data_IF_103408990205
#
_entry.id   IF_103408990205
#
_cell.length_a   1.000
_cell.length_b   1.000
_cell.length_c   1.000
_cell.angle_alpha   90.00
_cell.angle_beta   90.00
_cell.angle_gamma   90.00
#
_symmetry.space_group_name_H-M   'P 1'
#
loop_
_entity.id
_entity.type
_entity.pdbx_description
1 polymer ?
#
# COMPACT_ATOMS: atom_id res chain seq x y z
N UNK A 1 -22.74 -32.76 10.72
CA UNK A 1 -21.80 -32.95 11.16
C UNK A 1 -21.45 -34.05 9.80
N UNK A 2 -20.23 -34.08 8.97
CA UNK A 2 -19.99 -35.16 8.25
C UNK A 2 -18.25 -35.53 8.66
N UNK A 3 -17.31 -36.00 8.38
CA UNK A 3 -16.22 -36.62 8.67
C UNK A 3 -15.63 -36.60 7.39
N UNK A 4 -14.85 -35.73 7.08
CA UNK A 4 -13.98 -36.32 6.19
C UNK A 4 -12.57 -37.22 6.46
N UNK A 5 -12.67 -38.26 5.64
CA UNK A 5 -11.72 -39.28 5.90
C UNK A 5 -10.18 -38.61 6.02
N UNK A 6 -9.53 -38.45 7.05
CA UNK A 6 -8.10 -38.17 6.89
C UNK A 6 -7.30 -39.56 7.12
N UNK A 7 -7.23 -40.07 6.45
CA UNK A 7 -6.26 -40.98 6.00
C UNK A 7 -4.63 -40.93 5.89
N UNK A 8 -4.18 -39.37 5.88
CA UNK A 8 -3.15 -38.92 6.11
C UNK A 8 -2.69 -38.57 7.32
N UNK A 9 -1.11 -39.24 7.32
CA UNK A 9 -0.51 -38.65 8.50
C UNK A 9 -0.23 -37.43 8.72
N UNK A 10 -0.87 -36.33 9.70
CA UNK A 10 -0.70 -35.45 10.55
C UNK A 10 0.74 -34.64 10.09
N UNK A 11 0.33 -33.27 9.11
CA UNK A 11 1.70 -32.53 8.63
C UNK A 11 2.50 -32.96 7.38
N UNK A 12 1.55 -33.96 6.89
CA UNK A 12 1.91 -34.49 5.06
C UNK A 12 1.36 -33.33 4.47
N UNK A 13 1.86 -33.32 3.66
CA UNK A 13 1.39 -32.21 2.31
C UNK A 13 -0.75 -32.45 1.83
N UNK A 14 -0.90 -33.46 1.68
CA UNK A 14 -2.17 -33.85 1.83
C UNK A 14 -2.91 -33.48 2.88
N UNK A 15 -2.55 -33.63 3.89
CA UNK A 15 -3.01 -33.55 5.11
C UNK A 15 -2.95 -31.86 5.30
N UNK A 16 -2.13 -30.88 4.48
CA UNK A 16 -2.15 -29.40 4.79
C UNK A 16 -3.37 -29.08 3.80
N UNK A 17 -3.40 -29.41 2.46
CA UNK A 17 -3.79 -29.43 1.30
C UNK A 17 -5.61 -29.46 1.65
N UNK A 18 -5.88 -30.13 2.89
CA UNK A 18 -7.51 -30.52 3.26
C UNK A 18 -7.68 -29.19 4.39
N UNK A 19 -6.82 -28.58 4.48
CA UNK A 19 -7.29 -27.35 5.23
C UNK A 19 -7.26 -26.31 5.41
N UNK A 20 -6.63 -25.96 3.60
CA UNK A 20 -6.74 -24.80 2.66
C UNK A 20 -8.40 -24.57 2.67
N UNK A 21 -8.56 -23.16 3.17
CA UNK A 21 -9.76 -22.47 2.91
C UNK A 21 -10.69 -23.05 4.09
N UNK A 22 -10.24 -23.48 5.50
CA UNK A 22 -11.05 -24.10 6.42
C UNK A 22 -10.45 -23.16 7.60
N UNK A 23 -11.70 -23.10 8.43
CA UNK A 23 -11.27 -22.01 9.54
C UNK A 23 -10.85 -23.40 10.85
N UNK A 24 -9.93 -23.56 10.83
CA UNK A 24 -9.76 -24.56 11.47
C UNK A 24 -9.23 -24.38 13.39
N UNK A 25 -9.41 -25.23 14.24
CA UNK A 25 -9.37 -25.12 15.84
C UNK A 25 -7.91 -23.50 16.22
N UNK A 26 -6.66 -23.67 15.56
CA UNK A 26 -6.16 -22.75 15.53
C UNK A 26 -6.16 -21.28 14.80
N UNK A 27 -7.34 -21.27 13.43
CA UNK A 27 -7.25 -20.01 13.15
C UNK A 27 -8.71 -19.72 13.37
N UNK A 28 -9.50 -20.34 14.52
CA UNK A 28 -10.82 -19.61 14.96
C UNK A 28 -10.54 -18.48 15.56
N UNK A 29 -10.16 -18.28 16.44
CA UNK A 29 -9.64 -17.28 17.34
C UNK A 29 -9.14 -15.84 16.75
N UNK A 30 -8.20 -16.82 15.52
CA UNK A 30 -6.82 -15.21 15.23
C UNK A 30 -8.01 -14.97 13.70
N UNK A 31 -8.83 -15.28 13.48
CA UNK A 31 -10.11 -14.89 12.32
C UNK A 31 -11.18 -14.22 12.63
N UNK A 32 -11.47 -14.08 14.19
CA UNK A 32 -12.39 -13.75 14.83
C UNK A 32 -12.85 -12.17 14.30
N UNK A 33 -13.85 -11.79 14.08
CA UNK A 33 -13.88 -10.29 13.24
C UNK A 33 -14.66 -9.86 14.34
N UNK A 34 -14.29 -8.75 15.13
CA UNK A 34 -15.23 -7.87 15.98
C UNK A 34 -15.51 -6.59 15.78
N UNK A 35 -16.53 -6.02 15.76
CA UNK A 35 -16.89 -4.30 16.06
C UNK A 35 -16.20 -3.74 16.49
N UNK A 36 -15.74 -2.94 16.00
CA UNK A 36 -14.92 -1.88 17.30
C UNK A 36 -15.70 -0.89 18.12
N UNK A 37 -15.88 -0.43 19.15
CA UNK A 37 -16.30 -0.18 19.88
C UNK A 37 -18.00 0.55 19.88
N UNK A 38 -18.94 0.80 19.91
CA UNK A 38 -20.00 1.61 19.36
C UNK A 38 -20.31 2.56 19.98
N UNK A 39 -20.20 3.59 18.90
CA UNK A 39 -21.16 4.68 19.76
C UNK A 39 -22.50 4.95 19.23
N UNK A 40 -22.50 5.41 20.29
CA UNK A 40 -23.91 6.14 21.06
C UNK A 40 -24.92 6.97 19.77
N UNK A 41 -25.28 6.62 18.41
CA UNK A 41 -25.92 7.12 17.83
C UNK A 41 -26.83 8.08 18.55
N UNK A 42 -28.19 7.49 19.26
CA UNK A 42 -29.35 7.98 19.10
C UNK A 42 -28.85 9.52 20.25
N UNK A 43 -28.05 9.03 21.05
CA UNK A 43 -27.18 10.32 21.84
C UNK A 43 -26.76 11.49 21.24
N UNK A 44 -25.94 11.46 19.97
CA UNK A 44 -25.77 12.35 19.02
C UNK A 44 -26.65 12.97 18.25
N UNK A 45 -27.69 12.12 18.06
CA UNK A 45 -28.94 12.32 17.00
C UNK A 45 -29.93 13.53 18.38
N UNK A 46 -29.94 13.01 19.13
CA UNK A 46 -30.50 14.23 20.46
C UNK A 46 -29.67 15.37 20.74
N UNK A 47 -28.61 15.52 20.39
CA UNK A 47 -27.52 16.44 20.74
C UNK A 47 -28.12 17.52 19.23
N UNK A 48 -28.13 16.91 17.73
CA UNK A 48 -28.83 17.69 17.07
C UNK A 48 -29.88 18.46 16.94
N UNK A 49 -30.87 17.61 17.55
CA UNK A 49 -32.25 18.40 18.48
C UNK A 49 -32.18 19.80 19.24
N UNK A 50 -31.28 19.42 20.01
CA UNK A 50 -31.34 20.19 21.07
C UNK A 50 -30.09 21.69 20.67
N UNK A 51 -29.59 21.56 19.80
CA UNK A 51 -28.44 22.36 18.83
C UNK A 51 -29.12 23.77 19.11
N UNK A 52 -28.83 24.84 19.13
CA UNK A 52 -29.13 26.43 19.61
C UNK A 52 -29.09 27.20 17.62
N UNK A 53 -28.56 26.66 16.96
CA UNK A 53 -27.85 27.18 15.73
C UNK A 53 -27.86 25.99 15.03
N UNK A 54 -28.30 26.33 13.24
CA UNK A 54 -28.50 25.52 12.63
C UNK A 54 -26.70 24.74 12.06
N UNK A 55 -26.01 25.90 12.38
CA UNK A 55 -24.75 24.98 12.19
C UNK A 55 -24.29 23.70 12.82
N UNK A 56 -24.43 24.44 14.16
CA UNK A 56 -24.44 23.06 15.35
C UNK A 56 -25.34 22.16 14.95
N UNK A 57 -26.88 22.09 14.44
CA UNK A 57 -27.17 20.94 14.33
C UNK A 57 -26.72 20.35 12.93
N UNK A 58 -26.13 20.64 11.67
CA UNK A 58 -26.02 20.04 10.98
C UNK A 58 -24.37 19.35 11.20
N UNK A 59 -23.80 20.16 12.21
CA UNK A 59 -22.59 19.36 13.04
C UNK A 59 -22.88 17.78 13.11
N UNK A 60 -23.73 18.40 14.14
CA UNK A 60 -24.22 16.70 14.95
C UNK A 60 -24.57 15.58 14.26
N UNK A 61 -25.54 16.22 13.12
CA UNK A 61 -26.01 14.87 12.13
C UNK A 61 -25.35 14.63 11.38
N UNK A 62 -23.73 14.87 10.87
CA UNK A 62 -23.29 14.83 9.96
C UNK A 62 -21.94 13.62 11.14
N UNK A 63 -21.54 14.32 12.69
CA UNK A 63 -20.86 12.92 13.26
C UNK A 63 -21.81 12.10 13.97
N UNK A 64 -23.24 12.13 13.42
CA UNK A 64 -24.36 11.45 13.32
C UNK A 64 -23.93 9.97 12.64
N UNK A 65 -23.86 10.34 10.92
CA UNK A 65 -23.46 9.60 10.34
C UNK A 65 -22.67 8.91 9.92
N UNK A 66 -21.45 9.76 10.47
CA UNK A 66 -19.96 9.20 10.50
C UNK A 66 -20.03 8.17 11.85
N UNK A 67 -20.63 8.22 12.66
CA UNK A 67 -21.03 7.03 14.08
C UNK A 67 -21.74 5.81 13.71
N UNK A 68 -22.58 6.08 12.91
CA UNK A 68 -23.51 4.90 11.59
C UNK A 68 -22.40 4.17 11.24
N UNK A 69 -21.70 4.78 10.11
CA UNK A 69 -20.49 4.14 9.29
C UNK A 69 -19.69 3.16 10.70
N UNK A 70 -19.26 4.17 11.04
CA UNK A 70 -18.18 3.48 12.65
C UNK A 70 -18.24 2.31 13.00
N UNK A 71 -19.67 2.39 13.76
CA UNK A 71 -20.29 1.32 13.77
C UNK A 71 -20.88 -0.17 13.12
N UNK A 72 -20.65 0.13 11.82
CA UNK A 72 -20.66 -1.14 11.18
C UNK A 72 -19.24 -1.94 10.68
N UNK A 73 -18.10 -0.39 11.11
CA UNK A 73 -16.62 -1.34 11.28
C UNK A 73 -16.41 -2.44 11.92
N UNK A 74 -15.52 -2.97 10.38
CA UNK A 74 -15.24 -4.63 11.53
C UNK A 74 -13.60 -4.31 11.64
N UNK A 75 -13.13 -4.79 12.82
CA UNK A 75 -11.69 -5.16 12.85
C UNK A 75 -11.69 -6.17 11.91
N UNK A 76 -10.29 -5.81 11.26
CA UNK A 76 -9.87 -6.82 10.17
C UNK A 76 -8.41 -7.39 10.79
N UNK A 77 -8.50 -9.02 11.46
CA UNK A 77 -7.21 -9.37 11.84
C UNK A 77 -6.26 -9.78 10.62
N UNK A 78 -5.11 -9.72 11.11
CA UNK A 78 -3.87 -9.95 10.26
C UNK A 78 -3.70 -11.02 9.82
N UNK A 79 -4.26 -12.02 10.36
CA UNK A 79 -4.36 -13.81 9.69
C UNK A 79 -5.52 -13.22 9.04
N UNK A 80 -6.59 -12.66 8.65
CA UNK A 80 -7.48 -12.53 7.69
C UNK A 80 -7.37 -12.50 6.17
N UNK A 81 -5.76 -12.15 5.93
CA UNK A 81 -5.06 -12.06 4.43
C UNK A 81 -4.39 -12.86 4.26
N UNK A 82 -3.75 -13.94 5.47
CA UNK A 82 -2.90 -14.80 4.86
C UNK A 82 -4.25 -16.12 4.28
N UNK A 83 -5.14 -16.15 5.50
CA UNK A 83 -6.35 -17.07 5.10
C UNK A 83 -6.88 -16.19 3.59
N UNK A 84 -7.26 -15.45 3.01
CA UNK A 84 -7.51 -15.02 1.54
C UNK A 84 -6.24 -15.60 1.25
N UNK A 85 -5.23 -15.48 1.25
CA UNK A 85 -4.10 -16.36 0.08
C UNK A 85 -3.90 -17.51 0.26
N UNK A 86 -4.69 -17.86 1.24
CA UNK A 86 -4.44 -19.71 1.18
C UNK A 86 -5.60 -20.17 -0.38
N UNK A 87 -6.59 -18.90 -0.16
CA UNK A 87 -8.02 -19.07 -0.82
C UNK A 87 -7.40 -18.68 -2.41
N UNK A 88 -6.85 -17.72 -2.51
CA UNK A 88 -6.85 -16.73 -3.74
C UNK A 88 -5.82 -17.05 -4.75
N UNK A 89 -4.55 -17.74 -3.84
CA UNK A 89 -3.42 -17.87 -4.75
C UNK A 89 -2.66 -19.45 -4.64
N UNK A 90 -2.09 -19.71 -5.45
CA UNK A 90 -1.07 -20.88 -5.75
C UNK A 90 -0.54 -21.04 -4.41
N UNK A 91 0.27 -21.87 -3.34
CA UNK A 91 1.08 -22.03 -2.61
C UNK A 91 2.64 -21.36 -2.90
N UNK A 92 3.13 -21.02 -1.94
CA UNK A 92 4.68 -20.42 -2.09
C UNK A 92 5.43 -21.24 -2.26
N UNK A 93 6.07 -21.27 -3.64
CA UNK A 93 7.40 -22.25 -3.78
C UNK A 93 8.72 -21.88 -2.70
N UNK A 94 9.50 -22.65 -3.33
CA UNK A 94 10.84 -22.57 -2.49
C UNK A 94 11.79 -21.51 -2.75
N UNK A 95 11.21 -20.66 -3.89
CA UNK A 95 12.09 -19.46 -4.74
C UNK A 95 12.22 -18.55 -3.70
N UNK A 96 13.19 -18.02 -3.07
CA UNK A 96 13.66 -16.81 -2.09
C UNK A 96 12.83 -15.51 -3.17
N UNK A 97 12.76 -14.79 -2.12
CA UNK A 97 11.89 -13.68 -2.34
C UNK A 97 12.31 -12.70 -2.98
N UNK A 98 13.86 -12.72 -2.60
CA UNK A 98 14.90 -11.32 -3.86
C UNK A 98 14.99 -12.13 -4.98
N UNK A 99 14.85 -13.45 -5.35
CA UNK A 99 15.24 -14.22 -6.70
C UNK A 99 13.99 -13.73 -7.11
N UNK A 100 12.74 -13.91 -6.77
CA UNK A 100 11.23 -13.36 -7.33
C UNK A 100 11.19 -12.24 -7.37
N UNK A 101 11.43 -11.73 -6.52
CA UNK A 101 11.34 -10.05 -6.98
C UNK A 101 12.48 -9.40 -8.37
N UNK A 102 13.61 -9.94 -8.62
CA UNK A 102 14.49 -9.60 -9.35
C UNK A 102 13.96 -10.44 -11.09
N UNK A 103 13.06 -11.70 -11.07
CA UNK A 103 12.57 -12.69 -11.83
C UNK A 103 11.19 -11.59 -12.82
N UNK A 104 10.59 -10.82 -11.71
CA UNK A 104 9.12 -10.28 -12.15
C UNK A 104 9.12 -8.78 -12.64
N UNK A 105 10.56 -8.49 -12.02
CA UNK A 105 10.46 -7.11 -12.07
C UNK A 105 10.19 -6.48 -13.49
N UNK A 106 10.39 -6.89 -14.23
CA UNK A 106 10.42 -6.38 -15.75
C UNK A 106 9.38 -6.97 -16.61
N UNK A 107 8.67 -7.79 -16.08
CA UNK A 107 7.13 -8.68 -16.62
C UNK A 107 6.33 -7.32 -15.97
N UNK A 108 6.53 -7.34 -14.69
CA UNK A 108 5.75 -6.26 -13.59
C UNK A 108 5.53 -5.17 -14.74
N UNK A 109 7.03 -4.26 -14.91
CA UNK A 109 6.82 -2.78 -15.47
C UNK A 109 6.11 -2.93 -17.17
N UNK A 110 6.38 -4.51 -17.60
CA UNK A 110 5.66 -4.44 -18.82
C UNK A 110 4.30 -4.33 -18.78
N UNK A 111 3.53 -5.33 -17.94
CA UNK A 111 2.20 -5.28 -17.69
C UNK A 111 1.72 -4.47 -17.12
N UNK A 112 2.40 -2.91 -16.57
CA UNK A 112 1.88 -1.85 -16.46
C UNK A 112 1.81 -1.18 -17.49
N UNK A 113 2.74 -0.87 -18.79
CA UNK A 113 3.16 -0.17 -19.81
C UNK A 113 1.96 -0.65 -20.77
N UNK A 114 1.45 -1.79 -20.68
CA UNK A 114 -0.05 -2.72 -21.33
C UNK A 114 -0.90 -1.96 -20.57
N UNK A 115 -1.09 -2.04 -19.38
CA UNK A 115 -2.84 -1.45 -18.87
C UNK A 115 -2.85 0.21 -18.89
N UNK A 116 -1.94 0.92 -18.81
CA UNK A 116 -1.42 2.48 -18.71
C UNK A 116 -1.44 2.72 -20.64
N UNK A 117 -1.12 2.18 -21.20
CA UNK A 117 -1.11 2.19 -22.88
C UNK A 117 0.01 3.18 -23.23
N UNK A 118 1.06 2.57 -22.38
CA UNK A 118 2.55 3.32 -22.85
C UNK A 118 3.41 2.18 -23.83
N UNK A 119 3.93 2.80 -24.39
CA UNK A 119 4.78 2.03 -25.71
C UNK A 119 6.21 1.42 -24.81
N UNK A 120 6.48 0.41 -24.75
CA UNK A 120 7.64 -0.23 -23.55
C UNK A 120 8.56 0.31 -24.42
N UNK A 121 8.95 0.49 -25.84
CA UNK A 121 10.06 1.26 -26.58
C UNK A 121 10.46 2.73 -25.95
N UNK A 122 9.35 3.17 -25.17
CA UNK A 122 9.61 4.41 -24.63
C UNK A 122 10.11 4.28 -23.61
N UNK A 123 10.66 3.57 -22.92
CA UNK A 123 10.75 3.08 -21.48
C UNK A 123 12.30 2.45 -21.59
N UNK A 124 13.24 2.59 -20.76
CA UNK A 124 14.43 2.31 -20.11
C UNK A 124 14.22 1.40 -18.56
N UNK A 125 14.71 0.55 -19.00
CA UNK A 125 14.97 -0.64 -18.30
C UNK A 125 16.50 -0.66 -17.76
N UNK A 126 16.45 -1.20 -16.58
CA UNK A 126 18.41 -1.33 -15.80
C UNK A 126 18.70 0.02 -16.20
N UNK A 127 18.17 1.11 -15.15
CA UNK A 127 18.32 2.46 -14.97
C UNK A 127 19.61 2.52 -13.85
N UNK A 128 20.50 3.73 -14.27
CA UNK A 128 21.61 3.84 -13.47
C UNK A 128 20.89 4.85 -11.56
N UNK A 129 21.34 5.11 -11.09
CA UNK A 129 21.21 5.82 -9.93
C UNK A 129 21.12 7.05 -10.31
N UNK A 130 19.69 8.27 -10.00
CA UNK A 130 19.10 9.03 -10.27
C UNK A 130 20.11 10.15 -8.81
N UNK A 131 20.44 11.35 -9.14
CA UNK A 131 20.93 11.93 -7.70
C UNK A 131 20.51 13.46 -7.81
N UNK A 132 20.54 13.59 -7.05
CA UNK A 132 19.69 15.48 -6.47
C UNK A 132 20.79 16.14 -7.14
N UNK A 133 20.54 17.49 -8.22
CA UNK A 133 21.35 18.80 -8.71
C UNK A 133 22.27 19.08 -7.14
N UNK A 134 21.62 19.67 -6.27
CA UNK A 134 22.12 20.43 -5.51
C UNK A 134 22.70 19.41 -4.48
N UNK A 135 22.58 18.25 -4.26
CA UNK A 135 22.91 17.38 -2.92
C UNK A 135 23.15 16.30 -3.91
N UNK A 136 23.96 15.74 -3.98
CA UNK A 136 24.31 13.86 -4.52
C UNK A 136 24.16 12.98 -3.51
N UNK A 137 24.16 13.18 -2.30
CA UNK A 137 23.68 12.39 -1.19
C UNK A 137 22.07 12.08 -1.45
N UNK A 138 21.42 12.47 -1.85
CA UNK A 138 19.64 12.34 -2.39
C UNK A 138 19.87 11.84 -3.45
N UNK A 139 19.82 10.78 -3.13
CA UNK A 139 19.76 9.66 -4.82
C UNK A 139 18.21 8.41 -4.45
N UNK A 140 18.25 7.95 -5.58
CA UNK A 140 17.04 6.84 -6.02
C UNK A 140 17.74 6.20 -7.27
N UNK A 141 17.51 4.52 -6.75
CA UNK A 141 17.62 3.73 -8.33
C UNK A 141 16.02 3.58 -8.63
N UNK A 142 15.65 4.03 -9.75
CA UNK A 142 14.64 4.00 -10.56
C UNK A 142 14.72 2.30 -11.17
N UNK A 143 13.14 1.38 -11.18
CA UNK A 143 13.54 -0.05 -11.90
C UNK A 143 13.15 0.61 -13.31
N UNK A 144 12.49 1.41 -13.53
CA UNK A 144 12.40 1.97 -15.21
C UNK A 144 11.92 3.28 -14.92
N UNK A 145 12.22 3.87 -16.41
CA UNK A 145 11.76 5.36 -16.35
C UNK A 145 11.25 6.04 -18.45
N UNK A 146 10.92 6.93 -18.55
CA UNK A 146 11.00 7.34 -19.63
C UNK A 146 11.97 7.44 -20.35
N UNK A 147 12.29 7.39 -21.55
CA UNK A 147 13.53 7.53 -22.39
C UNK A 147 13.28 8.46 -22.70
N UNK A 148 13.79 9.40 -21.79
CA UNK A 148 14.00 11.02 -22.43
C UNK A 148 15.21 11.50 -21.55
N UNK A 149 15.67 12.44 -22.47
CA UNK A 149 16.60 13.40 -21.66
C UNK A 149 15.95 13.89 -20.06
N UNK A 150 14.85 14.24 -19.59
CA UNK A 150 14.03 14.62 -18.73
C UNK A 150 12.74 13.59 -18.33
N UNK A 151 13.13 12.39 -17.82
CA UNK A 151 11.86 11.57 -17.70
C UNK A 151 10.46 12.56 -16.97
N UNK A 152 9.49 12.42 -17.64
CA UNK A 152 7.94 12.89 -16.69
C UNK A 152 7.56 11.32 -16.20
N UNK A 153 7.83 10.37 -15.73
CA UNK A 153 7.66 9.57 -15.49
C UNK A 153 8.70 8.21 -15.14
N UNK A 154 8.64 7.74 -13.94
CA UNK A 154 9.17 6.53 -13.39
C UNK A 154 8.41 5.46 -12.99
N UNK A 155 8.63 3.98 -13.13
CA UNK A 155 8.12 3.10 -12.32
C UNK A 155 9.09 2.45 -11.04
N UNK A 156 8.40 2.01 -9.73
CA UNK A 156 8.62 1.61 -8.58
C UNK A 156 7.76 -0.17 -8.92
N UNK A 157 8.83 -1.25 -9.35
CA UNK A 157 8.42 -2.22 -9.17
C UNK A 157 8.04 -3.60 -8.22
N UNK A 158 6.96 -3.60 -7.41
CA UNK A 158 7.13 -4.56 -6.16
C UNK A 158 6.41 -6.02 -6.23
N UNK A 159 7.02 -7.29 -5.95
CA UNK A 159 6.95 -8.22 -6.07
C UNK A 159 6.78 -9.10 -4.58
N UNK A 160 5.53 -8.35 -3.93
CA UNK A 160 5.51 -8.94 -2.41
C UNK A 160 5.09 -10.22 -2.30
N UNK A 161 5.40 -10.95 -0.59
CA UNK A 161 4.20 -11.78 -0.88
C UNK A 161 3.09 -12.00 -0.28
N UNK A 162 1.81 -13.02 -1.23
CA UNK A 162 0.72 -12.55 -1.27
C UNK A 162 -0.06 -11.93 -0.34
N UNK A 163 -0.45 -12.81 0.85
CA UNK A 163 -0.54 -11.61 2.26
C UNK A 163 -0.69 -10.07 1.75
N UNK A 164 0.64 -9.34 1.65
CA UNK A 164 1.13 -8.23 1.63
C UNK A 164 0.35 -7.71 0.25
N UNK A 165 0.49 -8.26 -0.65
CA UNK A 165 -0.09 -8.29 -1.99
C UNK A 165 -1.51 -7.91 -2.16
N UNK A 166 -2.13 -8.91 -1.39
CA UNK A 166 -3.69 -8.39 -1.17
C UNK A 166 -4.23 -7.37 0.03
N UNK A 167 -3.10 -7.10 1.09
CA UNK A 167 -3.54 -5.89 1.65
C UNK A 167 -3.66 -4.64 1.27
N UNK A 168 -2.78 -4.83 -0.01
CA UNK A 168 -2.53 -3.33 -0.44
C UNK A 168 -3.75 -3.10 -2.07
N UNK A 169 -3.63 -4.37 -2.69
CA UNK A 169 -4.63 -4.40 -4.04
C UNK A 169 -6.15 -4.30 -3.59
N UNK A 170 -6.27 -5.37 -3.18
CA UNK A 170 -8.26 -5.45 -2.32
C UNK A 170 -8.52 -4.13 -2.36
N UNK A 171 -8.30 -3.19 -1.28
CA UNK A 171 -8.78 -1.82 -0.92
C UNK A 171 -8.65 -0.45 -1.98
N UNK A 172 -7.87 -0.94 -2.62
CA UNK A 172 -7.01 0.07 -3.94
C UNK A 172 -7.86 -0.07 -4.46
N UNK A 173 -7.65 -1.42 -5.21
CA UNK A 173 -8.79 -1.41 -6.14
C UNK A 173 -10.52 -1.54 -6.03
N UNK A 174 -11.50 -1.28 -4.85
CA UNK A 174 -12.10 -1.06 -4.59
C UNK A 174 -12.39 0.40 -4.28
N UNK A 175 -11.58 0.98 -3.84
CA UNK A 175 -11.61 2.72 -4.18
C UNK A 175 -11.55 3.16 -5.71
N UNK A 176 -10.41 3.02 -5.77
CA UNK A 176 -10.66 2.65 -7.75
C UNK A 176 -11.69 2.93 -8.30
N UNK A 177 -12.11 1.46 -7.93
CA UNK A 177 -13.26 0.94 -8.76
C UNK A 177 -15.02 1.92 -8.25
N UNK A 178 -14.97 2.67 -6.97
CA UNK A 178 -15.89 3.57 -6.25
C UNK A 178 -15.77 4.74 -6.92
N UNK A 179 -14.53 5.29 -7.28
CA UNK A 179 -14.30 6.76 -7.65
C UNK A 179 -14.05 7.06 -9.18
N UNK A 180 -13.87 5.68 -10.33
CA UNK A 180 -13.89 5.81 -11.40
C UNK A 180 -15.15 5.93 -12.07
N UNK A 181 -16.17 6.48 -11.61
CA UNK A 181 -17.40 5.97 -12.08
C UNK A 181 -18.03 5.25 -13.48
N UNK A 182 -17.30 3.99 -13.36
CA UNK A 182 -17.21 2.76 -14.08
C UNK A 182 -18.06 1.96 -13.50
N UNK A 183 -19.34 1.93 -14.24
CA UNK A 183 -20.45 1.23 -12.83
C UNK A 183 -20.40 -0.06 -13.78
N UNK A 184 -19.16 -0.66 -14.52
CA UNK A 184 -19.22 -1.95 -14.97
C UNK A 184 -18.53 -2.85 -14.03
N UNK A 185 -18.26 -2.87 -13.10
CA UNK A 185 -17.76 -4.07 -11.82
C UNK A 185 -19.03 -4.27 -10.74
N UNK A 186 -19.50 -5.26 -11.65
CA UNK A 186 -20.46 -5.68 -10.97
C UNK A 186 -20.85 -5.83 -9.60
N UNK A 187 -20.55 -4.98 -8.54
CA UNK A 187 -20.64 -6.00 -7.39
C UNK A 187 -22.48 -6.23 -6.91
N UNK A 188 -22.25 -6.40 -6.27
CA UNK A 188 -23.94 -6.67 -6.14
C UNK A 188 -23.80 -5.61 -5.01
N UNK A 189 -25.09 -5.04 -4.06
CA UNK A 189 -25.39 -4.10 -3.25
C UNK A 189 -24.70 -4.86 -1.70
N UNK A 190 -25.04 -6.24 -1.45
CA UNK A 190 -24.40 -6.69 -0.30
C UNK A 190 -23.12 -7.49 -0.33
N UNK A 191 -22.69 -7.46 -1.24
CA UNK A 191 -21.28 -7.31 -1.50
C UNK A 191 -20.48 -6.12 -1.22
N UNK A 192 -20.75 -5.13 -1.86
CA UNK A 192 -20.62 -3.76 -1.67
C UNK A 192 -20.89 -3.51 0.05
N UNK A 193 -21.97 -4.00 0.51
CA UNK A 193 -21.90 -3.39 1.79
C UNK A 193 -20.40 -4.00 3.18
N UNK A 194 -20.66 -5.06 2.16
CA UNK A 194 -19.75 -6.20 3.20
C UNK A 194 -18.22 -5.55 2.73
N UNK A 195 -18.17 -4.98 1.69
CA UNK A 195 -16.76 -5.11 1.63
C UNK A 195 -16.24 -3.12 2.05
N UNK A 196 -16.68 -2.06 2.65
CA UNK A 196 -17.33 -1.12 3.13
C UNK A 196 -17.30 -0.72 4.73
N UNK A 197 -17.87 -2.68 5.78
CA UNK A 197 -18.00 -2.95 6.26
C UNK A 197 -15.91 -2.92 6.81
N UNK A 198 -16.16 -3.62 5.90
CA UNK A 198 -14.33 -4.39 6.14
C UNK A 198 -13.27 -3.03 5.85
N UNK A 199 -13.53 -2.12 5.32
CA UNK A 199 -12.86 -1.28 4.33
C UNK A 199 -13.36 0.36 4.21
N UNK A 200 -13.99 0.78 5.40
CA UNK A 200 -14.66 2.08 5.53
C UNK A 200 -14.03 3.32 4.49
N UNK A 201 -12.58 3.30 5.14
CA UNK A 201 -11.81 3.92 4.62
C UNK A 201 -11.84 4.09 2.97
N UNK A 202 -12.01 3.27 2.05
CA UNK A 202 -12.47 3.45 0.46
C UNK A 202 -13.56 4.09 -0.11
N UNK A 203 -14.06 4.84 1.05
CA UNK A 203 -15.47 5.96 1.02
C UNK A 203 -14.99 7.27 1.08
N UNK A 204 -13.30 7.46 1.10
CA UNK A 204 -13.02 8.90 1.61
C UNK A 204 -12.03 9.64 0.50
N UNK A 205 -13.28 10.74 0.41
CA UNK A 205 -12.74 11.49 -1.56
C UNK A 205 -11.29 12.08 -0.98
N UNK A 206 -10.74 12.41 -0.01
CA UNK A 206 -9.42 13.12 0.02
C UNK A 206 -8.15 11.64 0.31
N UNK A 207 -8.52 10.42 -0.18
CA UNK A 207 -7.46 9.13 -0.32
C UNK A 207 -7.01 10.01 -2.12
N UNK A 208 -5.75 9.42 -2.29
CA UNK A 208 -5.43 8.84 -3.35
C UNK A 208 -4.46 7.46 -3.49
N UNK A 209 -4.10 7.39 -4.83
CA UNK A 209 -3.19 6.28 -5.04
C UNK A 209 -2.18 5.68 -3.98
N UNK A 210 -1.41 7.08 -4.09
CA UNK A 210 -0.14 7.04 -2.57
C UNK A 210 -0.94 6.52 -1.42
N UNK A 211 -1.98 6.44 -0.55
CA UNK A 211 -2.15 6.50 0.89
C UNK A 211 -2.67 4.59 1.01
N UNK A 212 -2.79 3.98 -0.45
CA UNK A 212 -3.02 2.00 -0.52
C UNK A 212 -1.64 1.82 -0.47
N UNK A 213 -0.07 2.90 -1.04
CA UNK A 213 0.77 1.89 -0.90
C UNK A 213 1.32 1.40 0.36
N UNK A 214 1.63 0.38 0.67
CA UNK A 214 2.34 0.11 1.98
C UNK A 214 3.16 0.44 2.59
N UNK A 215 2.66 1.31 3.78
CA UNK A 215 3.83 2.09 4.10
C UNK A 215 5.47 1.81 4.42
N UNK A 216 5.79 0.36 3.77
CA UNK A 216 7.24 0.34 4.06
C UNK A 216 8.09 0.82 3.08
N UNK A 217 7.01 1.22 1.94
CA UNK A 217 7.39 2.03 0.68
C UNK A 217 7.14 3.22 0.20
N UNK A 218 6.14 3.99 1.12
CA UNK A 218 5.85 5.32 0.77
C UNK A 218 6.94 6.09 0.79
N UNK A 219 7.86 6.16 1.27
CA UNK A 219 9.60 7.24 1.51
C UNK A 219 9.42 6.96 0.27
N UNK A 220 10.11 5.69 -0.34
CA UNK A 220 10.41 5.11 -1.77
C UNK A 220 10.19 6.27 -2.95
N UNK A 221 8.42 6.17 -2.78
CA UNK A 221 7.43 6.56 -3.92
C UNK A 221 7.73 8.09 -3.43
N UNK A 222 8.11 9.00 -2.12
CA UNK A 222 8.40 10.24 -2.29
C UNK A 222 9.46 10.61 -2.87
N UNK A 223 10.85 9.45 -2.69
CA UNK A 223 12.09 9.77 -2.83
C UNK A 223 12.59 10.06 -4.55
N UNK A 224 11.54 9.48 -5.25
CA UNK A 224 11.86 9.37 -6.79
C UNK A 224 11.47 11.02 -7.17
N UNK A 225 10.22 11.80 -6.23
CA UNK A 225 10.08 13.59 -6.56
C UNK A 225 11.16 14.44 -5.80
N UNK A 226 11.53 13.33 -5.01
CA UNK A 226 12.70 14.61 -3.60
C UNK A 226 13.88 14.46 -4.59
N UNK A 227 13.92 13.68 -5.92
CA UNK A 227 15.76 14.27 -6.30
C UNK A 227 15.07 14.48 -7.84
N UNK A 228 14.25 14.69 -7.96
CA UNK A 228 14.49 14.95 -9.27
C UNK A 228 12.46 15.78 -9.17
N UNK A 229 13.21 17.25 -9.53
CA UNK A 229 11.54 17.94 -9.36
C UNK A 229 10.75 17.96 -10.99
N UNK A 230 11.42 17.43 -11.56
CA UNK A 230 10.64 17.75 -13.12
C UNK A 230 9.98 16.01 -13.08
N UNK A 231 10.04 15.28 -12.21
CA UNK A 231 9.17 14.12 -12.30
C UNK A 231 7.68 14.51 -11.86
N UNK A 232 6.87 13.72 -13.09
CA UNK A 232 5.16 14.12 -12.23
C UNK A 232 4.33 13.35 -12.17
N UNK A 233 5.17 12.08 -12.42
CA UNK A 233 4.06 10.67 -12.43
C UNK A 233 5.45 9.81 -11.59
N UNK A 234 4.96 8.93 -10.46
CA UNK A 234 5.45 7.41 -10.53
C UNK A 234 4.46 6.23 -10.43
N UNK A 235 4.48 5.31 -11.07
CA UNK A 235 3.48 4.19 -10.92
C UNK A 235 4.06 3.56 -10.45
N UNK A 236 4.05 3.09 -9.44
CA UNK A 236 3.72 2.06 -8.03
C UNK A 236 3.35 0.53 -8.85
N UNK A 237 4.01 -0.62 -9.29
CA UNK A 237 3.04 -1.35 -9.58
C UNK A 237 3.46 -2.75 -9.07
N UNK A 238 2.57 -3.70 -8.56
CA UNK A 238 2.63 -4.38 -7.74
C UNK A 238 2.55 -5.57 -8.78
N UNK A 239 3.08 -6.97 -8.62
CA UNK A 239 2.56 -8.16 -8.82
C UNK A 239 2.66 -9.17 -8.46
N UNK A 240 1.89 -10.16 -8.04
CA UNK A 240 2.21 -11.74 -7.68
C UNK A 240 1.46 -12.71 -8.56
N UNK A 241 2.34 -13.19 -9.45
CA UNK A 241 1.91 -14.01 -10.33
C UNK A 241 1.27 -15.47 -9.56
N UNK A 242 0.87 -15.70 -8.46
CA UNK A 242 0.31 -16.66 -7.60
C UNK A 242 -1.08 -16.31 -7.75
N UNK A 243 -0.75 -15.15 -7.32
CA UNK A 243 -2.70 -14.40 -7.22
C UNK A 243 -3.53 -14.89 -8.55
N UNK A 244 -4.74 -15.21 -8.20
CA UNK A 244 -5.24 -15.67 -9.64
C UNK A 244 -6.16 -14.44 -10.14
N UNK A 245 -6.22 -14.01 -11.64
CA UNK A 245 -6.87 -12.76 -12.20
C UNK A 245 -7.99 -12.46 -11.46
N UNK A 246 -8.56 -11.19 -11.05
CA UNK A 246 -8.00 -10.06 -11.70
C UNK A 246 -6.70 -8.99 -10.79
N UNK A 247 -6.92 -9.31 -9.96
CA UNK A 247 -6.10 -9.02 -8.41
C UNK A 247 -4.34 -9.60 -8.33
N UNK A 248 -3.67 -10.39 -9.07
CA UNK A 248 -2.31 -10.40 -9.93
C UNK A 248 -1.98 -9.12 -9.80
N UNK A 249 -1.82 -8.13 -10.75
CA UNK A 249 -1.25 -7.03 -11.18
C UNK A 249 -2.56 -5.97 -10.76
N UNK A 250 -1.51 -4.89 -10.39
CA UNK A 250 -2.21 -3.45 -9.94
C UNK A 250 -1.28 -2.49 -10.18
N UNK A 251 -1.54 -1.28 -10.95
CA UNK A 251 -0.81 0.26 -10.85
C UNK A 251 -1.23 0.99 -10.60
N UNK A 252 -0.84 1.68 -9.16
CA UNK A 252 -1.22 2.57 -8.53
C UNK A 252 -0.09 4.23 -9.05
N UNK A 253 -1.20 4.80 -9.73
CA UNK A 253 -0.42 5.95 -10.31
C UNK A 253 -0.32 7.29 -9.33
N UNK A 254 0.65 7.76 -8.36
CA UNK A 254 1.12 8.70 -7.85
C UNK A 254 1.53 9.68 -8.33
N UNK A 255 0.77 10.87 -8.67
CA UNK A 255 1.24 12.17 -9.06
C UNK A 255 1.34 13.33 -8.19
N UNK A 256 2.56 14.08 -8.37
CA UNK A 256 3.65 14.57 -7.69
C UNK A 256 2.66 15.61 -6.91
N UNK A 257 1.36 16.25 -7.85
CA UNK A 257 0.62 16.91 -7.08
C UNK A 257 -0.60 16.79 -6.22
N UNK A 258 -0.26 14.89 -6.07
CA UNK A 258 -1.14 14.40 -4.91
C UNK A 258 -0.44 14.39 -3.83
N UNK A 259 0.95 14.65 -4.05
CA UNK A 259 2.00 14.11 -2.81
C UNK A 259 3.23 15.38 -2.63
N UNK A 260 3.00 16.47 -2.66
CA UNK A 260 3.85 17.85 -3.21
C UNK A 260 3.90 18.16 -1.34
N UNK A 261 2.95 17.90 -1.11
CA UNK A 261 3.60 18.64 0.99
C UNK A 261 4.54 17.42 1.57
N UNK A 262 4.31 16.26 1.21
CA UNK A 262 4.78 14.75 1.43
C UNK A 262 6.66 14.83 1.78
N UNK A 263 6.43 15.21 -0.12
CA UNK A 263 7.69 15.51 -0.66
C UNK A 263 8.57 16.05 0.17
N UNK A 264 7.57 17.38 -0.11
CA UNK A 264 8.90 18.59 0.85
C UNK A 264 9.15 18.64 2.22
N UNK A 265 8.48 17.75 3.07
CA UNK A 265 8.58 17.23 4.16
C UNK A 265 9.89 16.60 4.54
N UNK A 266 9.57 15.63 3.44
CA UNK A 266 10.62 14.30 3.13
C UNK A 266 11.96 14.84 3.16
N UNK A 267 12.14 15.79 2.07
CA UNK A 267 13.55 16.61 1.65
C UNK A 267 14.10 17.64 2.89
N UNK A 268 12.67 18.00 3.64
CA UNK A 268 13.87 18.80 4.33
C UNK A 268 14.27 17.61 5.88
N UNK A 269 13.48 16.83 5.86
CA UNK A 269 14.20 15.76 7.04
C UNK A 269 15.35 15.33 6.60
N UNK A 270 15.47 14.83 5.07
CA UNK A 270 16.76 14.30 4.61
C UNK A 270 18.01 15.50 4.56
N UNK A 271 17.95 16.92 4.17
CA UNK A 271 18.82 18.03 4.33
C UNK A 271 19.07 17.85 5.58
N UNK A 272 18.47 18.21 6.92
CA UNK A 272 18.31 18.12 8.63
C UNK A 272 18.95 17.18 8.57
N UNK A 273 18.78 16.21 7.96
CA UNK A 273 19.66 14.89 8.26
C UNK A 273 21.31 14.53 7.84
N UNK A 274 21.45 15.38 6.79
CA UNK A 274 22.60 15.56 5.92
C UNK A 274 23.23 16.57 7.17
N UNK A 275 22.89 17.77 7.36
CA UNK A 275 23.32 18.47 8.18
C UNK A 275 23.92 18.10 9.41
N UNK A 276 23.26 17.28 9.82
CA UNK A 276 23.69 16.83 11.54
C UNK A 276 25.19 15.78 11.01
N UNK A 277 25.13 14.95 10.25
CA UNK A 277 26.36 14.13 9.76
C UNK A 277 27.81 15.09 9.28
N UNK A 278 27.54 16.15 8.99
CA UNK A 278 27.83 16.74 8.11
C UNK A 278 28.75 17.76 9.19
N UNK A 279 27.68 18.15 10.08
CA UNK A 279 28.35 18.67 11.63
C UNK A 279 29.19 17.71 12.50
N UNK A 280 29.08 16.50 12.80
CA UNK A 280 29.43 15.38 13.58
C UNK A 280 30.34 14.91 12.89
N UNK A 281 30.85 14.72 11.12
CA UNK A 281 31.87 14.25 11.02
C UNK A 281 33.34 15.49 11.04
N UNK A 282 32.98 17.02 10.93
CA UNK A 282 33.58 18.14 11.39
C UNK A 282 34.56 18.28 12.58
N UNK A 283 33.44 17.30 13.98
CA UNK A 283 33.69 17.43 15.15
C UNK A 283 34.83 16.52 15.43
N UNK A 284 34.15 15.15 14.53
CA UNK A 284 35.01 13.89 15.08
C UNK A 284 36.69 14.26 13.91
N UNK A 285 36.45 14.84 12.89
CA UNK A 285 37.73 15.18 12.01
C UNK A 285 39.02 15.98 12.87
N UNK A 286 37.71 17.15 13.55
CA UNK A 286 38.60 18.01 14.76
C UNK A 286 38.87 17.57 16.00
N UNK A 287 38.98 15.89 16.49
CA UNK A 287 39.77 14.90 17.60
C UNK A 287 38.75 15.40 18.84
N UNK A 288 37.63 16.26 18.45
CA UNK A 288 36.54 16.43 19.51
C UNK A 288 36.26 15.19 20.73
N UNK A 289 35.99 14.08 20.07
CA UNK A 289 36.07 12.84 20.91
C UNK A 289 36.63 12.05 21.05
N UNK A 290 38.08 11.94 20.31
CA UNK A 290 39.47 11.20 20.30
C UNK A 290 40.36 11.71 21.24
N UNK A 291 40.45 13.41 21.31
CA UNK A 291 41.47 13.66 22.21
C UNK A 291 42.40 14.09 20.91
N UNK A 292 42.83 13.25 20.29
CA UNK A 292 43.66 13.27 18.68
C UNK A 292 43.36 13.80 17.45
N UNK A 293 44.06 14.58 17.17
CA UNK A 293 43.46 15.15 15.86
C UNK A 293 43.96 13.65 14.70
N UNK A 294 42.57 13.09 14.16
CA UNK A 294 42.89 12.05 13.17
C UNK A 294 42.54 12.84 11.54
N UNK A 295 43.25 12.75 10.58
CA UNK A 295 43.08 12.11 8.99
C UNK A 295 41.90 11.48 9.13
N UNK A 296 40.81 11.63 8.18
CA UNK A 296 39.55 11.08 7.78
C UNK A 296 39.92 10.78 6.42
#
# INVERSE_FOLDING_TARGET
MHIIDISQAQDTDAWLQQRIGKITGTKAGALSMEHYAQKDVAKIEAMAEKAKTDAKRIEYLYKAEQARIENQRLKVPAEFWGFLAEMWAEPAGNEPPMARGHRLENENIRQACEKLGIDTATVEFDTGMWVRDDDERIAISPDAHEKAERPTFAFEAKALGTKNHLMAVVPYSMWRDLHSGDSTVGYTDAFRDMLLALFPDVLRDDLTAFDFIPAAYQAQVLQYFAVDDNLQTVYFTMLDDRVYCPLSHVVMTVRREDVQDKVEKQLESERRTLDYVDMLSKEFAAGAFTGEQGEW
#
